data_IF_569542977090
#
_entry.id   IF_569542977090
#
_cell.length_a   1.000
_cell.length_b   1.000
_cell.length_c   1.000
_cell.angle_alpha   90.00
_cell.angle_beta   90.00
_cell.angle_gamma   90.00
#
_symmetry.space_group_name_H-M   'P 1'
#
loop_
_entity.id
_entity.type
_entity.pdbx_description
1 polymer ?
#
# COMPACT_ATOMS: atom_id res chain seq x y z
N UNK A 1 -32.99 15.84 -30.14
CA UNK A 1 -32.44 14.94 -30.57
C UNK A 1 -31.38 15.26 -31.99
N UNK A 2 -29.86 15.01 -31.75
CA UNK A 2 -29.09 15.18 -32.49
C UNK A 2 -28.11 14.27 -32.54
N UNK A 3 -28.17 13.35 -33.31
CA UNK A 3 -27.22 12.42 -33.67
C UNK A 3 -25.63 12.28 -33.16
N UNK A 4 -25.39 11.15 -32.64
CA UNK A 4 -23.78 10.60 -32.16
C UNK A 4 -23.56 9.80 -33.56
N UNK A 5 -22.30 10.99 -34.17
CA UNK A 5 -21.39 10.43 -35.07
C UNK A 5 -20.26 11.25 -35.76
N UNK A 6 -19.43 11.78 -34.56
CA UNK A 6 -18.34 12.32 -35.02
C UNK A 6 -17.50 12.51 -33.76
N UNK A 7 -17.12 11.54 -33.20
CA UNK A 7 -15.75 11.87 -32.38
C UNK A 7 -14.91 10.83 -31.50
N UNK A 8 -14.57 10.15 -33.08
CA UNK A 8 -13.74 9.08 -33.23
C UNK A 8 -12.79 9.12 -33.92
N UNK A 9 -11.95 10.24 -34.36
CA UNK A 9 -11.05 10.49 -35.50
C UNK A 9 -10.01 11.58 -34.98
N UNK A 10 -9.99 11.42 -33.55
CA UNK A 10 -8.59 12.34 -32.87
C UNK A 10 -7.69 11.68 -32.11
N UNK A 11 -7.24 10.16 -32.26
CA UNK A 11 -6.37 9.69 -31.61
C UNK A 11 -5.66 8.55 -32.68
N UNK A 12 -5.36 8.72 -34.04
CA UNK A 12 -4.42 7.67 -34.69
C UNK A 12 -3.17 8.59 -35.04
N UNK A 13 -2.60 8.62 -34.43
CA UNK A 13 -0.75 8.35 -35.52
C UNK A 13 0.09 8.59 -34.11
N UNK A 14 1.05 7.61 -34.97
CA UNK A 14 2.47 7.03 -34.13
C UNK A 14 2.35 6.13 -33.01
N UNK A 15 1.93 4.78 -32.96
CA UNK A 15 2.50 3.62 -32.34
C UNK A 15 3.50 2.83 -33.29
N UNK A 16 4.84 2.66 -32.40
CA UNK A 16 6.21 2.11 -32.50
C UNK A 16 6.10 0.90 -33.41
N UNK A 17 6.25 -0.07 -34.33
CA UNK A 17 6.15 -1.10 -34.88
C UNK A 17 6.81 -2.58 -33.52
N UNK A 18 7.85 -1.88 -32.83
CA UNK A 18 8.52 -3.21 -32.37
C UNK A 18 7.76 -3.74 -31.28
N UNK A 19 6.97 -3.26 -30.76
CA UNK A 19 5.86 -3.81 -29.68
C UNK A 19 5.01 -5.37 -29.72
N UNK A 20 4.59 -5.01 -31.14
CA UNK A 20 3.49 -6.56 -30.98
C UNK A 20 4.43 -7.96 -31.25
N UNK A 21 5.83 -7.99 -31.44
CA UNK A 21 6.53 -9.35 -31.70
C UNK A 21 6.88 -9.84 -30.38
N UNK A 22 6.51 -9.21 -29.51
CA UNK A 22 6.68 -9.72 -27.77
C UNK A 22 5.78 -10.31 -27.01
N UNK A 23 4.35 -10.00 -27.80
CA UNK A 23 3.25 -10.94 -27.33
C UNK A 23 3.08 -12.01 -27.68
N UNK A 24 3.78 -12.76 -28.64
CA UNK A 24 3.43 -13.81 -29.14
C UNK A 24 4.20 -15.10 -28.61
N UNK A 25 5.33 -15.11 -28.44
CA UNK A 25 6.84 -15.95 -28.15
C UNK A 25 6.81 -16.25 -26.79
N UNK A 26 5.82 -15.52 -25.92
CA UNK A 26 5.89 -15.86 -24.24
C UNK A 26 4.54 -16.94 -23.58
N UNK A 27 4.01 -17.17 -24.90
CA UNK A 27 2.75 -17.98 -24.76
C UNK A 27 2.56 -19.19 -24.31
N UNK A 28 3.77 -20.28 -24.73
CA UNK A 28 3.81 -21.36 -25.06
C UNK A 28 4.59 -22.19 -23.88
N UNK A 29 5.41 -21.68 -22.88
CA UNK A 29 6.29 -22.24 -22.08
C UNK A 29 5.94 -22.32 -20.57
N UNK A 30 4.87 -22.09 -20.51
CA UNK A 30 4.31 -21.59 -18.65
C UNK A 30 3.10 -22.70 -18.22
N UNK A 31 2.85 -23.81 -19.24
CA UNK A 31 2.03 -24.53 -18.38
C UNK A 31 2.60 -25.78 -17.90
N UNK A 32 3.63 -25.72 -17.03
CA UNK A 32 4.29 -26.91 -16.34
C UNK A 32 4.80 -26.89 -15.28
N UNK A 33 4.14 -25.71 -14.09
CA UNK A 33 4.52 -25.34 -12.78
C UNK A 33 3.48 -24.70 -12.23
N UNK A 34 2.32 -25.64 -12.23
CA UNK A 34 1.11 -25.27 -11.58
C UNK A 34 0.99 -26.55 -10.34
N UNK A 35 1.85 -27.01 -9.64
CA UNK A 35 0.90 -28.52 -8.68
C UNK A 35 2.10 -28.27 -7.80
N UNK A 36 2.12 -27.32 -6.82
CA UNK A 36 2.74 -27.20 -5.30
C UNK A 36 2.02 -26.52 -4.92
N UNK A 37 0.10 -25.95 -4.87
CA UNK A 37 -0.55 -25.67 -3.73
C UNK A 37 -1.37 -26.72 -3.42
N UNK A 38 -0.92 -27.99 -2.70
CA UNK A 38 -1.26 -28.60 -1.79
C UNK A 38 -1.90 -28.29 -0.19
N UNK A 39 -3.26 -28.08 -0.45
CA UNK A 39 -4.21 -27.35 0.93
C UNK A 39 -4.16 -28.47 1.85
N UNK A 40 -2.91 -27.31 2.77
CA UNK A 40 -3.25 -28.09 4.02
C UNK A 40 -4.43 -27.24 4.56
N UNK A 41 -5.29 -27.92 5.45
CA UNK A 41 -6.69 -27.56 6.10
C UNK A 41 -5.83 -25.82 7.22
N UNK A 42 -6.49 -24.69 6.82
CA UNK A 42 -5.78 -23.62 7.36
C UNK A 42 -6.59 -23.51 8.43
N UNK A 43 -6.24 -23.58 9.71
CA UNK A 43 -6.69 -23.01 11.18
C UNK A 43 -7.10 -21.35 10.47
N UNK A 44 -8.71 -21.05 10.47
CA UNK A 44 -8.98 -19.82 10.50
C UNK A 44 -8.72 -18.91 11.25
N UNK A 45 -7.75 -17.41 11.41
CA UNK A 45 -7.58 -17.11 12.31
C UNK A 45 -8.48 -15.69 12.46
N UNK A 46 -9.55 -15.57 12.67
CA UNK A 46 -10.52 -14.95 13.05
C UNK A 46 -10.08 -13.28 13.94
N UNK A 47 -10.42 -11.83 12.83
CA UNK A 47 -10.09 -10.95 13.26
C UNK A 47 -10.99 -10.02 13.45
N UNK A 48 -10.25 -8.68 14.47
CA UNK A 48 -11.13 -7.79 14.70
C UNK A 48 -10.65 -5.93 14.38
N UNK A 49 -11.44 -5.56 13.87
CA UNK A 49 -10.81 -3.95 13.49
C UNK A 49 -11.91 -3.19 13.53
N UNK A 50 -11.61 -2.44 14.81
CA UNK A 50 -12.17 -1.39 15.59
C UNK A 50 -11.48 0.00 15.19
N UNK A 51 -12.89 0.53 14.59
CA UNK A 51 -12.54 1.86 13.76
C UNK A 51 -13.02 3.25 14.27
N UNK A 52 -12.33 4.24 14.43
CA UNK A 52 -12.54 5.31 14.64
C UNK A 52 -11.86 6.51 14.01
N UNK A 53 -12.81 7.82 13.68
CA UNK A 53 -12.62 8.79 13.27
C UNK A 53 -11.73 10.35 13.74
N UNK A 54 -11.09 10.99 12.89
CA UNK A 54 -10.48 12.32 13.20
C UNK A 54 -11.13 13.52 12.30
N UNK A 55 -11.42 14.84 12.91
CA UNK A 55 -11.82 15.84 11.74
C UNK A 55 -13.00 16.08 11.70
N UNK A 56 -13.50 16.72 10.81
CA UNK A 56 -15.07 17.52 10.69
C UNK A 56 -14.99 17.27 8.78
N UNK A 57 -16.52 17.17 8.43
CA UNK A 57 -17.13 16.70 7.57
C UNK A 57 -17.01 18.07 6.56
N UNK A 58 -16.67 20.03 7.13
CA UNK A 58 -16.86 21.10 6.40
C UNK A 58 -15.75 20.96 5.20
N UNK A 59 -16.43 21.70 4.07
CA UNK A 59 -15.40 22.19 2.72
C UNK A 59 -14.93 23.60 3.17
N UNK A 60 -15.25 23.79 3.86
CA UNK A 60 -14.72 25.40 4.36
C UNK A 60 -13.61 25.49 5.34
N UNK A 61 -11.82 25.65 4.62
CA UNK A 61 -11.20 25.84 5.53
C UNK A 61 -10.75 26.86 6.00
N UNK A 62 -11.67 27.74 6.05
CA UNK A 62 -11.07 28.90 6.89
C UNK A 62 -11.24 28.37 8.21
N UNK A 63 -12.70 27.15 8.70
CA UNK A 63 -13.28 26.86 9.82
C UNK A 63 -12.91 25.90 10.27
N UNK A 64 -12.58 24.77 9.03
CA UNK A 64 -12.48 23.40 9.07
C UNK A 64 -11.68 23.04 8.82
N UNK A 65 -11.19 21.82 9.31
CA UNK A 65 -9.76 21.24 8.38
C UNK A 65 -9.25 20.71 7.61
N UNK A 66 -8.03 20.98 7.39
CA UNK A 66 -7.41 20.02 5.58
C UNK A 66 -8.12 18.50 5.86
N UNK A 67 -7.70 18.26 6.67
CA UNK A 67 -7.64 16.45 6.26
C UNK A 67 -9.19 15.44 7.12
N UNK A 68 -9.42 14.49 6.88
CA UNK A 68 -10.58 14.26 8.06
C UNK A 68 -9.59 12.35 7.44
N UNK A 69 -9.66 11.65 8.77
CA UNK A 69 -8.95 10.81 9.05
C UNK A 69 -9.53 9.47 9.50
N UNK A 70 -9.66 8.20 9.10
CA UNK A 70 -10.37 7.36 9.31
C UNK A 70 -9.11 6.38 9.93
N UNK A 71 -9.60 5.51 10.80
CA UNK A 71 -8.55 4.64 11.27
C UNK A 71 -9.25 3.65 12.20
N UNK A 72 -8.38 2.40 11.43
CA UNK A 72 -8.82 0.96 11.73
C UNK A 72 -7.46 -0.19 12.67
N UNK A 73 -7.79 -0.01 13.77
CA UNK A 73 -7.37 -0.35 14.99
C UNK A 73 -7.62 -2.20 14.99
N UNK A 74 -6.59 -3.11 14.74
CA UNK A 74 -6.76 -4.65 13.83
C UNK A 74 -5.99 -5.47 15.16
N UNK A 75 -6.90 -6.45 15.41
CA UNK A 75 -6.43 -7.23 16.67
C UNK A 75 -6.98 -8.81 16.26
N UNK A 76 -5.91 -9.89 16.40
CA UNK A 76 -5.98 -10.92 16.30
C UNK A 76 -7.14 -11.45 17.50
N UNK A 77 -8.13 -12.49 16.97
CA UNK A 77 -8.19 -13.00 17.86
C UNK A 77 -7.71 -13.71 19.12
N UNK A 78 -6.58 -14.63 18.83
CA UNK A 78 -5.63 -14.75 19.98
C UNK A 78 -5.12 -13.99 20.75
N UNK A 79 -5.21 -12.36 20.26
CA UNK A 79 -4.43 -11.69 21.25
C UNK A 79 -5.30 -10.85 21.69
N UNK A 80 -6.80 -10.79 21.52
CA UNK A 80 -7.74 -9.90 21.95
C UNK A 80 -7.92 -9.67 23.76
N UNK A 81 -7.61 -10.97 24.67
CA UNK A 81 -7.95 -10.82 26.13
C UNK A 81 -6.33 -9.87 26.46
N UNK A 82 -5.08 -9.96 25.58
CA UNK A 82 -4.13 -9.74 26.11
C UNK A 82 -4.03 -8.38 25.84
N UNK A 83 -4.52 -7.88 24.67
CA UNK A 83 -5.04 -6.25 24.55
C UNK A 83 -5.27 -5.62 25.20
N UNK A 84 -6.70 -6.20 25.50
CA UNK A 84 -8.10 -5.45 26.19
C UNK A 84 -7.01 -5.62 27.79
N UNK A 85 -6.23 -6.04 28.48
CA UNK A 85 -6.05 -5.93 29.34
C UNK A 85 -4.92 -5.37 29.52
N UNK A 86 -4.34 -4.87 28.59
CA UNK A 86 -3.05 -4.30 28.09
C UNK A 86 -3.87 -2.90 28.09
N UNK A 87 -4.99 -2.44 27.57
CA UNK A 87 -5.65 -0.85 27.25
C UNK A 87 -6.32 -0.59 28.70
N UNK A 88 -6.98 -1.44 29.77
CA UNK A 88 -7.36 -1.57 31.00
C UNK A 88 -6.33 -0.94 31.34
N UNK A 89 -4.74 -1.23 31.56
CA UNK A 89 -3.60 -0.92 32.08
C UNK A 89 -3.08 0.22 31.62
N UNK A 90 -3.08 0.63 30.35
CA UNK A 90 -3.04 2.15 30.23
C UNK A 90 -4.19 3.00 30.57
N UNK A 91 -5.50 2.69 30.70
CA UNK A 91 -6.36 3.55 31.21
C UNK A 91 -6.07 3.80 32.98
N UNK A 92 -5.80 2.75 33.30
CA UNK A 92 -5.73 3.06 34.92
C UNK A 92 -4.68 3.56 34.77
N UNK A 93 -3.37 3.53 34.59
CA UNK A 93 -2.13 5.15 34.51
C UNK A 93 -2.24 5.86 34.51
N UNK A 94 -2.12 6.59 33.10
CA UNK A 94 -3.04 8.06 32.29
C UNK A 94 -3.88 8.75 32.86
N UNK A 95 -5.20 7.82 32.78
CA UNK A 95 -6.27 8.06 33.01
C UNK A 95 -7.37 7.78 34.37
N UNK A 96 -6.11 7.70 35.43
CA UNK A 96 -6.90 7.08 36.96
C UNK A 96 -8.19 6.23 36.53
N UNK A 97 -8.46 5.35 35.36
CA UNK A 97 -9.53 4.15 34.92
C UNK A 97 -10.75 5.00 33.97
N UNK A 98 -10.11 6.74 34.13
CA UNK A 98 -11.09 7.12 32.92
C UNK A 98 -11.33 6.71 31.44
N UNK A 99 -12.59 7.39 31.03
CA UNK A 99 -12.27 7.16 29.48
C UNK A 99 -11.07 7.25 28.55
N UNK A 100 -10.28 6.56 27.69
CA UNK A 100 -9.35 6.81 27.15
C UNK A 100 -9.74 7.60 25.75
N UNK A 101 -9.76 9.18 26.01
CA UNK A 101 -9.85 10.11 24.63
C UNK A 101 -8.86 11.29 24.90
N UNK A 102 -8.25 10.93 23.36
CA UNK A 102 -7.44 11.88 22.47
C UNK A 102 -7.65 13.45 22.80
N UNK A 103 -8.93 13.88 23.07
CA UNK A 103 -9.23 15.09 23.17
C UNK A 103 -8.79 15.47 24.62
N UNK A 104 -9.19 14.45 25.57
CA UNK A 104 -8.62 14.94 27.01
C UNK A 104 -7.24 15.25 27.49
N UNK A 105 -6.55 14.66 26.61
CA UNK A 105 -4.87 15.00 26.49
C UNK A 105 -4.91 16.25 26.63
N UNK A 106 -5.13 17.04 25.48
CA UNK A 106 -5.37 18.23 25.23
C UNK A 106 -3.76 18.92 24.37
N UNK A 107 -3.25 19.70 24.68
CA UNK A 107 -1.82 20.37 24.32
C UNK A 107 -0.27 19.41 24.70
N UNK A 108 -0.79 18.58 25.55
CA UNK A 108 0.55 17.84 26.46
C UNK A 108 1.03 16.93 25.08
N UNK A 109 1.83 17.40 24.65
CA UNK A 109 2.76 16.59 24.03
C UNK A 109 3.75 15.14 24.44
N UNK A 110 4.40 15.71 25.42
CA UNK A 110 4.95 14.61 26.43
C UNK A 110 4.09 13.30 26.98
N UNK A 111 3.10 13.35 27.15
CA UNK A 111 2.19 12.36 27.65
C UNK A 111 1.55 12.14 26.69
N UNK A 112 1.36 12.61 25.39
CA UNK A 112 1.17 11.93 24.44
C UNK A 112 1.76 10.49 23.77
N UNK A 113 3.14 10.87 23.82
CA UNK A 113 4.06 10.38 22.93
C UNK A 113 4.03 9.30 23.86
N UNK A 114 4.58 9.35 25.47
CA UNK A 114 4.41 8.12 26.64
C UNK A 114 3.39 7.12 26.22
N UNK A 115 2.12 7.18 25.80
CA UNK A 115 0.95 6.83 25.67
C UNK A 115 1.02 6.28 24.09
N UNK A 116 1.83 6.53 23.23
CA UNK A 116 1.52 5.95 22.09
C UNK A 116 2.69 5.43 22.32
N UNK A 117 4.02 5.54 22.99
CA UNK A 117 4.76 4.03 23.24
C UNK A 117 4.13 3.00 23.52
N UNK A 118 3.75 3.02 24.81
CA UNK A 118 2.98 1.89 25.54
C UNK A 118 1.61 1.25 24.51
N UNK A 119 0.96 2.09 23.50
CA UNK A 119 0.57 1.44 22.20
C UNK A 119 1.34 0.65 21.28
N UNK A 120 2.33 1.39 21.10
CA UNK A 120 2.81 0.83 20.38
C UNK A 120 3.87 -0.48 20.81
N UNK A 121 3.66 -0.95 22.13
CA UNK A 121 4.26 -2.34 22.70
C UNK A 121 2.90 -3.46 22.72
N UNK A 122 1.53 -2.89 22.42
CA UNK A 122 0.71 -3.88 22.13
C UNK A 122 0.63 -4.47 20.99
N UNK A 123 0.18 -5.77 21.10
CA UNK A 123 0.10 -6.68 19.78
C UNK A 123 -1.16 -6.15 19.04
N UNK A 124 -0.84 -5.13 18.59
CA UNK A 124 -2.03 -4.19 17.80
C UNK A 124 -1.40 -3.90 16.56
N UNK A 125 -2.42 -3.91 15.28
CA UNK A 125 -2.12 -3.28 13.91
C UNK A 125 -2.79 -2.25 13.57
N UNK A 126 -2.40 -1.01 12.77
CA UNK A 126 -3.00 0.06 12.84
C UNK A 126 -3.08 0.27 11.18
N UNK A 127 -4.19 0.63 10.74
CA UNK A 127 -4.19 0.75 9.33
C UNK A 127 -4.89 2.24 9.49
N UNK A 128 -5.01 3.44 8.50
CA UNK A 128 -5.11 4.98 8.55
C UNK A 128 -5.36 5.49 7.05
N UNK A 129 -6.51 5.66 7.04
CA UNK A 129 -7.25 6.34 5.83
C UNK A 129 -7.20 8.07 6.03
N UNK A 130 -6.11 8.57 5.41
CA UNK A 130 -6.13 10.28 5.01
C UNK A 130 -6.84 11.10 4.09
N UNK A 131 -7.70 11.39 4.37
CA UNK A 131 -8.47 12.09 2.73
C UNK A 131 -8.03 13.66 3.33
N UNK A 132 -7.37 14.23 1.93
CA UNK A 132 -7.41 15.42 1.52
C UNK A 132 -8.65 16.15 1.19
N UNK A 133 -9.30 16.60 2.17
CA UNK A 133 -10.51 17.37 1.73
C UNK A 133 -10.55 18.74 0.53
N UNK A 134 -9.66 19.29 0.93
CA UNK A 134 -9.58 20.10 -0.49
C UNK A 134 -9.36 19.97 -1.49
N UNK A 135 -9.19 18.27 -2.16
CA UNK A 135 -9.30 17.26 -3.63
C UNK A 135 -10.69 17.22 -4.14
N UNK A 136 -11.88 17.22 -2.71
CA UNK A 136 -13.33 16.09 -3.16
C UNK A 136 -13.98 17.31 -4.02
N UNK A 137 -14.15 17.05 -4.81
CA UNK A 137 -14.57 18.05 -6.75
C UNK A 137 -16.58 17.31 -6.32
N UNK A 138 -16.95 16.52 -5.78
CA UNK A 138 -18.40 16.05 -6.06
C UNK A 138 -19.10 16.98 -5.15
N UNK A 139 -20.63 17.28 -5.76
CA UNK A 139 -21.49 18.13 -5.03
C UNK A 139 -22.19 16.73 -3.92
N UNK A 140 -21.36 15.67 -3.95
CA UNK A 140 -21.71 14.54 -2.99
C UNK A 140 -21.24 14.63 -1.69
N UNK A 141 -20.20 15.31 -1.75
CA UNK A 141 -19.36 15.56 -0.16
C UNK A 141 -20.06 16.83 0.41
N UNK A 142 -20.77 17.39 0.19
CA UNK A 142 -21.69 18.66 0.80
C UNK A 142 -22.54 17.70 1.81
N UNK A 143 -23.26 16.53 1.30
CA UNK A 143 -23.77 16.12 2.26
C UNK A 143 -23.14 15.17 3.34
N UNK A 144 -23.49 15.16 4.55
CA UNK A 144 -22.75 14.22 5.88
C UNK A 144 -22.87 12.70 5.35
N UNK A 145 -24.18 12.19 5.18
CA UNK A 145 -24.12 10.96 5.17
C UNK A 145 -23.77 10.25 3.75
N UNK A 146 -23.35 11.05 2.82
CA UNK A 146 -23.15 10.94 1.67
C UNK A 146 -21.16 10.71 2.16
N UNK A 147 -21.27 11.50 2.59
CA UNK A 147 -19.26 11.91 2.88
C UNK A 147 -18.94 10.90 3.78
N UNK A 148 -19.50 10.16 4.65
CA UNK A 148 -19.46 8.98 5.56
C UNK A 148 -18.98 7.98 4.85
N UNK A 149 -20.25 7.56 4.18
CA UNK A 149 -20.47 6.55 3.23
C UNK A 149 -19.21 6.37 2.32
N UNK A 150 -19.04 7.03 1.69
CA UNK A 150 -18.20 7.39 0.69
C UNK A 150 -17.00 6.68 1.52
N UNK A 151 -16.41 7.88 2.47
CA UNK A 151 -15.15 7.24 3.22
C UNK A 151 -14.95 5.89 3.76
N UNK A 152 -16.31 5.50 4.46
CA UNK A 152 -15.97 4.26 5.40
C UNK A 152 -15.74 2.96 4.18
N UNK A 153 -16.57 3.47 2.47
CA UNK A 153 -15.99 2.48 1.47
C UNK A 153 -14.71 2.37 1.28
N UNK A 154 -13.90 3.65 1.41
CA UNK A 154 -12.63 3.14 0.90
C UNK A 154 -11.59 2.76 1.98
N UNK A 155 -12.12 2.84 3.03
CA UNK A 155 -11.51 1.93 4.46
C UNK A 155 -11.92 0.63 4.27
N UNK A 156 -13.11 -0.01 3.91
CA UNK A 156 -13.78 -1.27 4.30
C UNK A 156 -12.96 -1.92 2.92
N UNK A 157 -13.21 -1.49 1.62
CA UNK A 157 -12.73 -2.23 0.38
C UNK A 157 -11.20 -2.48 0.82
N UNK A 158 -10.60 -1.36 1.23
CA UNK A 158 -9.14 -1.59 1.60
C UNK A 158 -8.54 -2.93 2.86
N UNK A 159 -9.77 -2.94 3.79
CA UNK A 159 -9.82 -3.81 4.74
C UNK A 159 -9.87 -5.14 4.22
N UNK A 160 -11.39 -5.24 3.73
CA UNK A 160 -11.93 -6.12 2.67
C UNK A 160 -10.82 -7.46 2.07
N UNK A 161 -10.21 -6.31 1.70
CA UNK A 161 -9.30 -6.87 0.10
C UNK A 161 -7.65 -8.04 1.12
N UNK A 162 -7.47 -7.62 2.36
CA UNK A 162 -6.39 -8.26 2.62
C UNK A 162 -7.02 -9.03 3.67
N UNK A 163 -8.38 -9.06 4.27
CA UNK A 163 -8.40 -9.90 5.68
C UNK A 163 -10.20 -11.26 4.98
N UNK A 164 -9.73 -12.23 4.79
CA UNK A 164 -10.68 -13.65 4.67
C UNK A 164 -11.20 -13.47 6.03
N UNK A 165 -11.45 -13.60 7.24
CA UNK A 165 -12.44 -13.16 8.02
C UNK A 165 -12.06 -12.13 8.94
N UNK A 166 -13.07 -11.22 8.95
CA UNK A 166 -13.18 -9.84 9.59
C UNK A 166 -14.30 -9.82 10.19
N UNK A 167 -14.27 -9.14 11.63
CA UNK A 167 -15.31 -8.11 12.55
C UNK A 167 -15.28 -6.93 12.36
N UNK A 168 -15.83 -6.14 11.89
CA UNK A 168 -15.64 -4.45 12.23
C UNK A 168 -16.44 -4.10 13.60
N UNK A 169 -16.11 -3.71 14.25
CA UNK A 169 -16.28 -2.48 15.29
C UNK A 169 -16.36 -1.24 14.74
N UNK A 170 -17.50 -0.56 14.82
CA UNK A 170 -16.98 0.91 14.47
C UNK A 170 -17.80 1.99 16.20
N UNK A 171 -17.45 3.16 16.51
CA UNK A 171 -18.02 3.91 17.34
C UNK A 171 -19.40 4.52 16.44
N UNK A 172 -20.67 4.09 17.11
CA UNK A 172 -21.84 4.96 17.08
C UNK A 172 -21.97 6.30 16.50
N UNK A 173 -21.88 6.85 15.49
CA UNK A 173 -22.52 7.81 14.69
C UNK A 173 -23.06 8.29 13.91
N UNK A 174 -23.99 9.33 14.32
CA UNK A 174 -25.24 9.85 13.30
C UNK A 174 -26.74 9.05 13.78
N UNK A 175 -27.49 9.02 13.41
CA UNK A 175 -28.68 8.60 13.67
C UNK A 175 -28.99 6.76 13.86
N UNK A 176 -29.55 6.28 14.41
CA UNK A 176 -30.11 4.73 13.66
C UNK A 176 -30.26 4.14 12.93
N UNK A 177 -31.58 5.24 11.35
CA UNK A 177 -31.50 4.66 10.36
C UNK A 177 -30.19 4.97 8.94
N UNK A 178 -29.55 5.74 9.83
CA UNK A 178 -28.27 6.18 8.90
C UNK A 178 -27.58 4.32 8.90
N UNK A 179 -27.31 4.38 10.26
CA UNK A 179 -26.37 2.97 10.96
C UNK A 179 -27.00 1.79 10.05
N UNK A 180 -28.38 1.64 10.05
CA UNK A 180 -28.96 0.66 9.68
C UNK A 180 -28.68 0.35 7.78
N UNK A 181 -28.83 1.55 7.42
CA UNK A 181 -28.75 1.94 6.04
C UNK A 181 -27.21 1.67 5.68
N UNK A 182 -26.44 1.71 6.60
CA UNK A 182 -25.13 2.12 6.59
C UNK A 182 -24.81 -0.08 5.90
N UNK A 183 -25.22 -0.54 7.31
CA UNK A 183 -24.96 -1.98 7.33
C UNK A 183 -25.03 -3.17 6.83
N UNK A 184 -26.62 -2.31 5.90
CA UNK A 184 -27.35 -3.13 5.24
C UNK A 184 -26.51 -2.75 3.43
N UNK A 185 -25.84 -1.46 3.50
CA UNK A 185 -25.43 -1.13 2.39
C UNK A 185 -24.09 -1.37 2.29
N UNK A 186 -23.33 -2.25 2.98
CA UNK A 186 -21.97 -2.78 3.38
C UNK A 186 -22.42 -4.81 3.15
N UNK A 187 -23.41 -5.42 3.94
CA UNK A 187 -23.58 -6.24 3.43
C UNK A 187 -23.86 -6.44 2.10
N UNK A 188 -25.05 -5.59 1.10
CA UNK A 188 -24.65 -5.61 -0.05
C UNK A 188 -23.71 -5.31 -1.19
N UNK A 189 -22.94 -4.89 -0.60
CA UNK A 189 -22.08 -4.25 -1.91
C UNK A 189 -20.55 -5.54 -1.68
N UNK A 190 -20.56 -6.18 -0.38
CA UNK A 190 -19.81 -7.35 0.03
C UNK A 190 -20.51 -8.58 0.87
N UNK A 191 -21.25 -9.46 -0.03
CA UNK A 191 -22.07 -10.19 0.54
C UNK A 191 -21.26 -11.70 0.69
N UNK A 192 -21.28 -12.06 2.07
CA UNK A 192 -20.62 -13.30 3.09
C UNK A 192 -20.80 -14.46 1.90
N UNK A 193 -19.57 -15.09 1.74
CA UNK A 193 -19.35 -15.88 0.83
C UNK A 193 -18.84 -17.46 1.30
N UNK A 194 -18.58 -18.43 1.30
CA UNK A 194 -18.10 -19.98 1.86
C UNK A 194 -16.84 -19.49 2.58
N UNK A 195 -15.87 -18.55 1.49
CA UNK A 195 -14.49 -18.02 1.94
C UNK A 195 -14.33 -16.66 2.71
N UNK A 196 -15.29 -15.78 2.93
CA UNK A 196 -15.12 -14.56 3.45
C UNK A 196 -16.74 -14.34 4.33
N UNK A 197 -15.99 -14.32 5.87
CA UNK A 197 -17.17 -13.71 6.91
C UNK A 197 -16.84 -12.36 6.91
N UNK A 198 -17.71 -11.80 6.62
CA UNK A 198 -17.64 -10.26 7.14
C UNK A 198 -18.74 -9.98 8.13
N UNK A 199 -18.38 -9.17 9.26
CA UNK A 199 -19.47 -9.11 9.95
C UNK A 199 -19.16 -7.57 10.80
N UNK A 200 -19.91 -6.69 10.11
CA UNK A 200 -20.08 -5.50 10.50
C UNK A 200 -21.00 -5.25 12.03
N UNK A 201 -20.44 -4.35 13.28
CA UNK A 201 -21.22 -4.25 14.13
C UNK A 201 -20.76 -2.43 14.57
N UNK A 202 -22.10 -1.80 14.98
CA UNK A 202 -22.14 -1.10 15.73
C UNK A 202 -21.66 -0.90 16.91
N UNK A 203 -21.17 -0.76 17.99
CA UNK A 203 -20.40 -0.35 19.31
C UNK A 203 -20.61 1.02 19.87
N UNK A 204 -20.80 0.96 21.25
CA UNK A 204 -20.55 2.68 21.92
C UNK A 204 -19.01 2.29 22.53
N UNK A 205 -18.70 3.44 22.01
CA UNK A 205 -17.21 4.10 22.19
C UNK A 205 -16.61 4.05 24.42
N UNK A 206 -17.99 4.13 25.35
CA UNK A 206 -17.97 4.56 26.29
C UNK A 206 -17.53 3.16 26.83
N UNK A 207 -18.32 1.48 26.36
CA UNK A 207 -17.95 0.89 26.87
C UNK A 207 -16.64 -0.35 26.35
N UNK A 208 -15.91 -0.03 25.12
CA UNK A 208 -15.76 -0.58 24.18
C UNK A 208 -14.15 -0.44 24.32
N UNK A 209 -13.16 -0.92 24.75
CA UNK A 209 -11.67 -0.48 25.36
C UNK A 209 -11.21 -0.24 23.99
N UNK A 210 -11.41 -0.91 23.34
CA UNK A 210 -10.43 -1.03 21.38
C UNK A 210 -11.43 0.49 20.78
N UNK A 211 -12.25 0.83 21.00
CA UNK A 211 -13.13 2.13 20.20
C UNK A 211 -11.57 3.37 21.21
N UNK A 212 -12.11 3.31 21.91
CA UNK A 212 -11.52 4.36 22.73
C UNK A 212 -9.49 4.10 22.45
N UNK A 213 -9.17 2.87 22.17
CA UNK A 213 -7.43 2.68 21.20
C UNK A 213 -7.50 3.54 20.26
N UNK A 214 -8.27 3.12 19.50
CA UNK A 214 -9.18 4.05 18.14
C UNK A 214 -9.13 5.02 18.14
N UNK A 215 -9.96 5.92 18.81
CA UNK A 215 -9.62 7.23 19.26
C UNK A 215 -8.21 7.98 19.26
N UNK A 216 -8.05 7.43 20.18
CA UNK A 216 -6.25 7.92 20.87
C UNK A 216 -5.62 8.10 19.69
N UNK A 217 -5.31 6.61 18.72
CA UNK A 217 -4.26 6.84 17.54
C UNK A 217 -4.47 7.45 16.71
N UNK A 218 -6.06 7.86 16.10
CA UNK A 218 -6.66 8.43 15.10
C UNK A 218 -6.58 9.99 15.00
N UNK A 219 -7.03 10.32 16.93
CA UNK A 219 -6.83 11.56 16.99
C UNK A 219 -5.43 11.99 16.81
N UNK A 220 -4.29 11.08 17.06
CA UNK A 220 -3.00 11.45 17.34
C UNK A 220 -2.43 11.58 16.19
N UNK A 221 -2.72 10.75 14.93
CA UNK A 221 -2.39 10.60 13.73
C UNK A 221 -2.93 12.31 12.82
N UNK A 222 -3.87 12.49 13.50
CA UNK A 222 -4.73 13.82 12.79
C UNK A 222 -4.31 14.58 13.19
N UNK A 223 -3.81 14.72 14.41
CA UNK A 223 -2.65 16.00 15.20
C UNK A 223 -1.95 16.65 13.53
N UNK A 224 -0.89 15.40 13.28
CA UNK A 224 -0.09 15.75 12.42
C UNK A 224 -0.24 16.36 10.92
N UNK A 225 -1.74 15.91 10.83
CA UNK A 225 -2.25 16.41 9.94
C UNK A 225 -3.11 18.09 9.69
N UNK A 226 -3.01 18.23 11.22
CA UNK A 226 -4.09 19.58 11.20
C UNK A 226 -2.85 20.89 11.50
N UNK A 227 -2.27 21.54 10.56
CA UNK A 227 -1.70 23.01 10.32
C UNK A 227 -1.97 23.48 11.57
N UNK A 228 -3.61 23.69 12.13
CA UNK A 228 -3.12 24.59 13.13
C UNK A 228 -2.58 24.29 14.51
N UNK A 229 -2.17 23.04 14.84
CA UNK A 229 -1.60 22.30 15.88
C UNK A 229 -0.25 22.93 16.12
N UNK A 230 -0.07 23.25 16.83
CA UNK A 230 1.60 24.48 16.95
C UNK A 230 2.19 23.03 17.81
N UNK A 231 2.12 22.20 17.62
CA UNK A 231 3.20 21.00 18.56
C UNK A 231 4.32 20.57 17.43
N UNK A 232 5.45 21.52 17.54
CA UNK A 232 6.36 21.31 16.97
C UNK A 232 7.06 19.61 17.06
N UNK A 233 6.62 18.86 17.64
CA UNK A 233 7.14 17.04 17.89
C UNK A 233 5.75 16.38 17.35
N UNK A 234 4.71 17.17 16.49
CA UNK A 234 3.74 15.83 16.00
C UNK A 234 4.48 14.86 14.80
N UNK A 235 5.69 15.43 14.07
CA UNK A 235 6.11 14.31 13.21
C UNK A 235 6.40 13.10 13.59
N UNK A 236 6.84 13.16 15.57
CA UNK A 236 7.13 12.08 15.74
C UNK A 236 6.25 10.93 16.19
N UNK A 237 5.00 10.86 16.15
CA UNK A 237 3.69 10.65 16.35
C UNK A 237 3.77 9.45 15.49
N UNK A 238 4.29 9.63 14.37
CA UNK A 238 3.77 8.56 13.33
C UNK A 238 5.66 7.45 13.43
N UNK A 239 6.14 8.22 13.81
CA UNK A 239 7.77 7.26 13.84
C UNK A 239 7.59 6.12 15.07
N UNK A 240 6.71 7.05 16.33
CA UNK A 240 6.52 5.86 17.09
C UNK A 240 6.05 4.67 17.05
N UNK A 241 4.74 4.83 16.22
CA UNK A 241 3.92 4.36 15.73
C UNK A 241 3.76 3.03 14.72
N UNK A 242 5.28 3.33 14.12
CA UNK A 242 5.54 2.60 13.36
C UNK A 242 5.67 1.49 13.47
N UNK A 243 6.35 0.81 14.73
CA UNK A 243 6.15 -0.85 14.73
C UNK A 243 4.57 -1.48 14.90
N UNK A 244 3.80 -0.80 14.69
CA UNK A 244 2.50 -1.23 14.57
C UNK A 244 1.90 -0.76 13.34
N UNK A 245 2.39 0.06 12.70
CA UNK A 245 1.30 1.06 11.94
C UNK A 245 2.33 -0.09 10.85
N UNK A 246 0.69 -0.67 9.98
CA UNK A 246 0.58 -0.96 8.68
C UNK A 246 0.77 -0.36 7.31
N UNK A 247 0.03 0.85 7.43
CA UNK A 247 -0.41 1.81 6.18
C UNK A 247 -1.07 3.03 6.77
N UNK A 248 -0.44 4.28 6.00
CA UNK A 248 -1.58 5.40 6.08
C UNK A 248 -1.76 5.88 4.50
N UNK A 249 -2.79 5.32 4.36
CA UNK A 249 -3.27 5.24 2.97
C UNK A 249 -4.09 7.01 2.35
N UNK A 250 -3.21 7.52 1.25
CA UNK A 250 -3.62 8.59 1.36
C UNK A 250 -4.27 8.75 0.24
N UNK A 251 -5.78 9.81 0.23
CA UNK A 251 -6.87 9.93 -0.17
C UNK A 251 -6.99 11.33 -0.69
N UNK A 252 -7.44 11.75 -1.49
CA UNK A 252 -7.25 10.83 -2.89
C UNK A 252 -5.43 10.92 -3.34
N UNK A 253 -5.14 9.47 -3.73
CA UNK A 253 -3.42 8.88 -4.25
C UNK A 253 -3.49 10.50 -5.66
N UNK A 254 -2.68 11.90 -5.07
CA UNK A 254 -2.31 12.32 -5.75
C UNK A 254 -0.07 12.88 -5.63
N UNK A 255 0.28 12.96 -6.71
CA UNK A 255 1.64 12.76 -6.31
C UNK A 255 2.13 14.71 -6.59
N UNK A 256 1.38 15.40 -6.70
CA UNK A 256 1.99 16.72 -6.99
C UNK A 256 1.72 17.81 -5.52
N UNK A 257 1.20 17.00 -4.75
CA UNK A 257 1.15 17.34 -3.54
C UNK A 257 2.61 17.22 -2.62
N UNK A 258 3.37 15.86 -3.06
CA UNK A 258 4.41 15.39 -2.36
C UNK A 258 5.55 16.02 -3.13
N UNK A 259 5.23 16.74 -4.18
CA UNK A 259 6.56 17.36 -4.88
C UNK A 259 6.47 18.51 -4.06
N UNK A 260 5.39 19.15 -3.62
CA UNK A 260 5.87 20.64 -3.21
C UNK A 260 6.33 20.06 -1.94
N UNK A 261 5.53 19.06 -1.21
CA UNK A 261 5.83 19.00 0.56
C UNK A 261 7.91 18.83 0.58
N UNK A 262 7.97 18.05 -0.28
CA UNK A 262 9.71 17.17 -0.85
C UNK A 262 10.26 19.13 -0.90
N UNK A 263 9.75 19.91 -1.73
CA UNK A 263 10.39 20.81 -2.04
C UNK A 263 10.31 22.04 -0.84
N UNK A 264 9.58 21.87 0.12
CA UNK A 264 9.29 22.68 0.85
C UNK A 264 10.40 22.25 2.13
N UNK A 265 10.48 21.02 2.18
CA UNK A 265 11.43 20.52 3.32
C UNK A 265 12.73 20.44 2.72
N UNK A 266 13.55 20.95 1.73
CA UNK A 266 14.50 20.92 1.53
C UNK A 266 15.18 19.68 0.64
N UNK A 267 14.75 18.38 1.04
CA UNK A 267 15.13 17.14 0.16
C UNK A 267 15.94 17.99 -1.01
N UNK A 268 16.77 16.60 -1.06
CA UNK A 268 17.81 16.44 -2.65
C UNK A 268 16.95 15.63 -3.58
N UNK A 269 16.09 16.09 -4.42
CA UNK A 269 15.60 15.27 -5.76
C UNK A 269 15.37 15.56 -6.68
N UNK A 270 15.28 14.52 -7.94
CA UNK A 270 15.15 15.15 -9.31
C UNK A 270 13.16 15.05 -9.71
N UNK A 271 12.67 16.56 -9.99
CA UNK A 271 11.54 16.63 -9.68
C UNK A 271 10.51 15.82 -11.40
N UNK A 272 11.96 15.91 -11.95
CA UNK A 272 10.80 15.16 -13.16
C UNK A 272 10.97 13.69 -12.99
N UNK A 273 12.54 12.90 -12.22
CA UNK A 273 12.17 11.01 -12.03
C UNK A 273 11.24 11.17 -11.12
N UNK A 274 10.78 12.08 -9.93
CA UNK A 274 9.98 12.08 -8.84
C UNK A 274 8.58 11.94 -9.50
N UNK A 275 8.47 12.84 -10.06
CA UNK A 275 6.85 12.82 -11.01
C UNK A 275 6.57 11.53 -12.23
N UNK A 276 7.13 11.33 -12.78
CA UNK A 276 7.71 10.36 -13.45
C UNK A 276 6.83 8.85 -12.84
N UNK A 277 8.00 8.59 -12.24
CA UNK A 277 7.81 7.12 -10.92
C UNK A 277 6.61 7.05 -10.31
N UNK A 278 5.86 8.37 -9.42
CA UNK A 278 5.00 9.03 -8.32
C UNK A 278 3.91 8.30 -9.62
N UNK A 279 3.87 8.95 -11.05
CA UNK A 279 2.69 8.96 -11.91
C UNK A 279 2.44 7.44 -12.19
N UNK A 280 3.33 6.61 -12.73
CA UNK A 280 3.15 5.33 -13.52
C UNK A 280 3.30 4.67 -12.09
N UNK A 281 3.58 4.93 -10.79
CA UNK A 281 3.25 3.62 -9.79
C UNK A 281 1.59 4.03 -9.26
N UNK A 282 1.05 5.30 -9.68
CA UNK A 282 -0.56 5.50 -8.99
C UNK A 282 -0.93 5.03 -9.99
N UNK A 283 -1.00 4.91 -11.40
CA UNK A 283 -1.48 4.74 -12.47
C UNK A 283 -1.87 3.15 -12.19
N UNK A 284 -0.82 2.39 -12.18
CA UNK A 284 -0.69 1.02 -11.94
C UNK A 284 -1.80 0.45 -10.85
N UNK A 285 -1.69 1.13 -9.75
CA UNK A 285 -2.67 1.14 -8.70
C UNK A 285 -4.06 1.11 -8.70
N UNK A 286 -4.51 2.51 -9.90
CA UNK A 286 -5.74 2.75 -9.75
C UNK A 286 -6.13 1.62 -11.04
N UNK A 287 -5.66 0.74 -11.86
CA UNK A 287 -5.54 0.28 -13.00
C UNK A 287 -5.76 -1.31 -12.41
N UNK A 288 -5.28 -1.49 -11.38
CA UNK A 288 -5.62 -2.90 -10.78
C UNK A 288 -6.01 -2.92 -9.38
N UNK A 289 -6.43 -1.82 -9.04
CA UNK A 289 -7.28 -1.69 -7.59
C UNK A 289 -8.51 -2.74 -7.22
N UNK A 290 -9.13 -3.36 -8.24
CA UNK A 290 -10.19 -3.94 -7.92
C UNK A 290 -9.87 -5.72 -8.44
N UNK A 291 -8.69 -6.30 -9.12
CA UNK A 291 -8.76 -7.45 -9.35
C UNK A 291 -8.29 -8.13 -8.22
N UNK A 292 -8.88 -9.21 -9.02
CA UNK A 292 -8.97 -11.05 -8.04
C UNK A 292 -7.66 -11.38 -8.11
N UNK A 293 -6.70 -11.44 -9.19
CA UNK A 293 -5.31 -11.76 -8.81
C UNK A 293 -4.42 -11.95 -7.90
N UNK A 294 -4.20 -12.83 -7.46
CA UNK A 294 -3.53 -12.87 -5.95
C UNK A 294 -1.83 -11.87 -5.83
N UNK A 295 -1.58 -12.10 -7.37
CA UNK A 295 -0.01 -11.54 -8.16
C UNK A 295 -0.12 -10.16 -7.91
N UNK A 296 -1.11 -9.94 -9.07
CA UNK A 296 -1.64 -8.37 -9.24
C UNK A 296 -2.06 -7.98 -7.91
N UNK A 297 -2.91 -8.23 -6.60
CA UNK A 297 -2.92 -7.74 -5.62
C UNK A 297 -1.60 -7.43 -4.70
N UNK A 298 -0.89 -8.20 -4.73
CA UNK A 298 0.72 -7.95 -3.76
C UNK A 298 1.55 -7.03 -4.64
N UNK A 299 0.99 -6.40 -5.83
CA UNK A 299 2.24 -5.72 -6.52
C UNK A 299 1.30 -4.52 -6.35
N UNK A 300 0.05 -4.04 -6.09
CA UNK A 300 -0.94 -3.00 -5.97
C UNK A 300 -0.12 -2.67 -4.01
N UNK A 301 -0.72 -3.77 -3.42
CA UNK A 301 -0.11 -3.28 -1.98
C UNK A 301 1.36 -3.02 -1.60
N UNK A 302 2.53 -3.61 -2.61
CA UNK A 302 3.92 -3.60 -2.50
C UNK A 302 3.24 -2.02 -2.90
N UNK A 303 3.31 -1.61 -3.78
CA UNK A 303 3.18 0.27 -4.42
C UNK A 303 2.81 1.25 -3.56
N UNK A 304 1.67 0.95 -2.97
CA UNK A 304 1.49 1.52 -1.60
C UNK A 304 2.06 1.51 -0.89
N UNK A 305 2.76 0.64 -0.19
CA UNK A 305 4.00 0.69 0.90
C UNK A 305 5.04 1.78 0.43
N UNK A 306 5.58 1.14 -0.56
CA UNK A 306 7.14 2.12 -1.23
C UNK A 306 6.22 3.54 -1.30
N UNK A 307 4.68 4.00 -1.98
CA UNK A 307 4.87 4.93 -1.69
C UNK A 307 4.54 5.57 -0.16
N UNK A 308 4.03 5.22 0.51
CA UNK A 308 3.84 5.61 2.35
C UNK A 308 5.45 5.86 2.58
N UNK A 309 5.86 4.67 2.17
CA UNK A 309 7.58 5.52 2.59
C UNK A 309 8.15 5.96 1.87
N UNK A 310 8.10 5.77 0.80
CA UNK A 310 8.78 7.61 0.23
C UNK A 310 8.42 8.91 0.57
N UNK A 311 6.97 8.81 0.98
CA UNK A 311 6.11 10.50 1.88
C UNK A 311 6.77 10.39 2.79
N UNK A 312 7.15 9.34 3.99
CA UNK A 312 7.90 9.22 5.45
C UNK A 312 9.06 9.52 4.86
N UNK A 313 10.39 9.04 4.36
CA UNK A 313 10.96 8.89 4.33
C UNK A 313 11.80 8.58 2.42
N UNK A 314 12.04 9.42 1.91
CA UNK A 314 12.20 9.08 0.42
C UNK A 314 13.59 8.68 -0.14
N UNK A 315 14.62 8.51 1.03
CA UNK A 315 15.93 8.15 0.51
C UNK A 315 16.01 6.73 1.24
N UNK A 316 14.72 6.08 1.93
CA UNK A 316 15.00 4.95 2.38
C UNK A 316 14.61 3.70 1.51
N UNK A 317 15.72 3.08 1.34
CA UNK A 317 15.42 1.98 0.92
C UNK A 317 14.34 0.65 1.21
N UNK A 318 13.43 0.02 1.05
CA UNK A 318 12.17 -0.72 1.69
C UNK A 318 13.05 -2.56 1.70
N UNK A 319 13.74 -3.30 2.55
CA UNK A 319 14.11 -4.38 2.32
C UNK A 319 13.20 -5.42 1.79
N UNK A 320 13.37 -6.75 0.96
CA UNK A 320 12.59 -8.04 0.89
C UNK A 320 11.82 -8.19 1.90
N UNK A 321 12.82 -8.44 2.66
CA UNK A 321 11.61 -9.00 4.10
C UNK A 321 11.03 -7.98 4.60
N UNK A 322 10.94 -6.95 4.60
CA UNK A 322 9.88 -5.71 5.27
C UNK A 322 8.45 -5.45 4.21
N UNK A 323 8.92 -5.77 2.61
CA UNK A 323 7.82 -6.41 2.12
C UNK A 323 6.66 -6.88 2.15
N UNK A 324 7.78 -8.35 2.24
CA UNK A 324 7.22 -9.36 2.23
C UNK A 324 6.23 -9.19 4.15
N UNK A 325 6.79 -8.89 5.09
CA UNK A 325 6.28 -8.63 6.83
C UNK A 325 5.00 -7.39 6.36
N UNK A 326 4.66 -6.68 5.11
CA UNK A 326 3.87 -5.60 4.67
C UNK A 326 2.75 -6.07 4.28
N UNK A 327 2.84 -7.22 3.27
CA UNK A 327 2.04 -7.93 2.99
C UNK A 327 1.84 -9.66 3.52
N UNK A 328 2.27 -9.36 4.62
CA UNK A 328 1.89 -10.86 5.57
C UNK A 328 1.72 -9.66 7.04
N UNK A 329 0.55 -8.68 7.04
CA UNK A 329 0.23 -8.84 8.57
C UNK A 329 -0.42 -10.08 9.19
N UNK A 330 -0.76 -11.13 8.45
CA UNK A 330 -1.18 -12.17 9.30
C UNK A 330 -0.07 -13.42 8.28
N UNK A 331 0.39 -14.61 8.86
CA UNK A 331 1.10 -15.81 8.72
C UNK A 331 2.79 -15.50 8.29
N UNK A 332 2.88 -15.73 9.05
CA UNK A 332 4.82 -15.90 9.14
C UNK A 332 4.53 -17.66 8.18
N UNK A 333 5.54 -17.12 7.19
CA UNK A 333 5.95 -18.53 6.35
C UNK A 333 5.52 -18.68 5.14
N UNK A 334 4.82 -18.03 4.55
CA UNK A 334 4.28 -18.93 2.99
C UNK A 334 5.47 -18.26 1.63
N UNK A 335 5.85 -16.36 1.67
CA UNK A 335 6.00 -16.33 0.67
C UNK A 335 7.99 -16.75 0.45
N UNK A 336 8.51 -17.44 -0.01
CA UNK A 336 10.07 -17.33 -0.13
C UNK A 336 10.40 -16.55 -0.67
N UNK A 337 11.89 -15.63 0.01
CA UNK A 337 12.22 -14.04 -1.10
C UNK A 337 12.69 -14.35 -2.37
N UNK A 338 12.90 -15.09 -2.50
CA UNK A 338 13.37 -15.47 -4.52
C UNK A 338 12.42 -15.50 -4.92
N UNK A 339 11.08 -16.09 -4.88
CA UNK A 339 9.60 -15.94 -5.34
C UNK A 339 9.43 -14.90 -5.28
N UNK A 340 9.01 -14.45 -4.47
CA UNK A 340 8.74 -12.51 -3.92
C UNK A 340 9.10 -11.77 -5.68
N UNK A 341 10.48 -11.56 -5.40
CA UNK A 341 11.85 -11.05 -6.58
C UNK A 341 11.09 -11.27 -7.73
N UNK A 342 10.65 -12.72 -7.81
CA UNK A 342 10.88 -12.50 -9.35
C UNK A 342 9.44 -12.68 -9.64
N UNK A 343 8.27 -13.15 -9.13
CA UNK A 343 6.65 -12.70 -9.00
C UNK A 343 6.22 -12.08 -8.87
N UNK A 344 6.79 -10.78 -8.34
CA UNK A 344 6.24 -9.87 -7.43
C UNK A 344 6.52 -8.36 -8.46
N UNK A 345 8.01 -7.98 -7.89
CA UNK A 345 8.57 -7.05 -8.40
C UNK A 345 9.65 -7.19 -9.55
N UNK A 346 9.65 -8.58 -10.20
CA UNK A 346 10.36 -8.96 -11.32
C UNK A 346 9.16 -7.89 -12.57
N UNK A 347 7.88 -8.52 -12.33
CA UNK A 347 6.53 -8.74 -13.12
C UNK A 347 6.36 -7.36 -13.02
N UNK A 348 6.54 -6.63 -12.02
CA UNK A 348 6.06 -5.26 -11.93
C UNK A 348 6.71 -4.47 -12.72
N UNK A 349 8.28 -4.47 -12.54
CA UNK A 349 9.08 -3.77 -13.44
C UNK A 349 8.66 -4.07 -14.85
N UNK A 350 8.57 -5.24 -15.38
CA UNK A 350 8.33 -5.72 -16.56
C UNK A 350 7.11 -5.24 -17.12
N UNK A 351 6.07 -4.91 -16.46
CA UNK A 351 5.09 -3.73 -16.75
C UNK A 351 5.19 -2.37 -16.95
N UNK A 352 6.60 -2.10 -16.76
CA UNK A 352 7.25 -0.52 -16.68
C UNK A 352 6.82 0.37 -15.70
N UNK A 353 6.81 -0.59 -14.58
CA UNK A 353 6.76 0.29 -13.11
C UNK A 353 8.13 0.83 -12.58
N UNK A 354 8.57 1.98 -12.58
CA UNK A 354 9.83 2.63 -11.68
C UNK A 354 10.03 2.13 -10.42
N UNK A 355 10.82 1.22 -10.31
CA UNK A 355 11.00 0.55 -9.02
C UNK A 355 12.92 0.35 -9.00
N UNK A 356 13.47 1.36 -8.47
CA UNK A 356 14.68 1.24 -8.13
C UNK A 356 15.18 0.30 -6.83
N UNK A 357 15.51 -0.39 -7.43
CA UNK A 357 16.34 -1.87 -6.74
C UNK A 357 17.80 -1.63 -6.08
N UNK A 358 18.00 -2.10 -5.14
CA UNK A 358 19.85 -2.73 -4.71
C UNK A 358 19.53 -3.33 -3.67
N UNK A 359 20.89 -3.99 -3.29
CA UNK A 359 21.41 -4.55 -2.02
C UNK A 359 20.39 -4.71 -0.63
N UNK A 360 20.07 -3.48 -0.93
CA UNK A 360 19.44 -2.87 0.71
C UNK A 360 17.83 -3.33 0.41
N UNK A 361 17.56 -3.03 -0.72
CA UNK A 361 15.52 -3.28 -0.71
C UNK A 361 15.15 -2.26 -2.51
N UNK A 362 13.97 -1.99 -2.36
CA UNK A 362 13.51 -1.41 -3.12
C UNK A 362 13.37 -0.14 -2.68
N UNK A 363 13.18 0.87 -3.44
CA UNK A 363 12.12 2.06 -3.49
C UNK A 363 11.75 2.58 -4.90
N UNK A 364 10.72 3.34 -4.76
CA UNK A 364 10.48 4.38 -5.53
C UNK A 364 11.89 5.55 -5.97
N UNK A 365 11.98 5.55 -7.31
CA UNK A 365 13.23 6.69 -7.61
C UNK A 365 13.18 7.80 -7.53
N UNK A 366 13.72 8.49 -7.28
CA UNK A 366 13.73 10.08 -6.20
C UNK A 366 15.30 10.90 -7.23
N UNK A 367 15.84 9.64 -7.30
CA UNK A 367 17.17 11.17 -7.91
C UNK A 367 17.56 10.14 -9.13
N UNK A 368 18.59 10.98 -9.29
CA UNK A 368 19.39 10.15 -10.54
C UNK A 368 20.19 9.16 -10.07
N UNK A 369 20.58 9.41 -8.93
CA UNK A 369 21.76 8.43 -8.26
C UNK A 369 20.80 7.15 -8.17
N UNK A 370 19.51 7.20 -7.67
CA UNK A 370 18.69 5.69 -7.94
C UNK A 370 18.46 4.72 -8.94
N UNK A 371 18.27 5.85 -10.15
CA UNK A 371 18.33 5.18 -11.23
C UNK A 371 19.67 4.67 -11.74
N UNK A 372 21.07 5.28 -11.54
CA UNK A 372 22.18 5.00 -11.58
C UNK A 372 22.70 3.24 -10.61
N UNK A 373 22.05 3.57 -9.49
CA UNK A 373 22.54 2.13 -8.78
C UNK A 373 21.71 0.93 -9.19
N UNK A 374 20.45 1.43 -9.78
CA UNK A 374 19.75 0.53 -10.15
C UNK A 374 20.55 -0.18 -11.84
N UNK A 375 20.92 0.41 -12.57
CA UNK A 375 21.35 -0.15 -14.09
C UNK A 375 23.01 -0.80 -13.21
N UNK A 376 23.58 -0.09 -12.67
CA UNK A 376 25.04 -0.15 -12.17
C UNK A 376 24.64 -2.30 -11.23
N UNK A 377 23.85 -2.17 -10.59
CA UNK A 377 23.25 -3.67 -9.53
C UNK A 377 23.03 -4.49 -10.81
N UNK A 378 22.25 -4.25 -12.18
CA UNK A 378 22.14 -5.19 -13.09
C UNK A 378 23.32 -5.52 -13.97
N UNK A 379 24.30 -4.16 -14.00
CA UNK A 379 25.40 -4.48 -15.05
C UNK A 379 26.37 -5.31 -14.33
N UNK A 380 26.65 -5.18 -12.84
CA UNK A 380 27.26 -6.17 -12.17
C UNK A 380 26.89 -7.52 -12.64
N UNK A 381 25.66 -8.07 -12.73
CA UNK A 381 25.07 -9.34 -13.08
C UNK A 381 25.29 -9.92 -14.62
N UNK A 382 24.66 -8.88 -15.18
CA UNK A 382 24.97 -8.63 -17.02
C UNK A 382 26.03 -8.99 -17.45
N UNK A 383 26.80 -8.09 -17.51
CA UNK A 383 28.36 -8.14 -17.82
C UNK A 383 29.22 -9.38 -17.57
N UNK A 384 29.22 -9.82 -16.56
CA UNK A 384 29.89 -11.06 -16.41
C UNK A 384 29.33 -12.35 -16.69
N UNK A 385 28.30 -12.39 -16.98
CA UNK A 385 27.60 -13.42 -17.48
C UNK A 385 27.36 -13.64 -19.32
N UNK A 386 27.41 -11.89 -19.56
CA UNK A 386 27.15 -11.75 -21.13
C UNK A 386 28.52 -12.42 -21.40
N UNK A 387 30.04 -11.84 -20.56
CA UNK A 387 31.11 -12.71 -20.88
C UNK A 387 31.59 -13.95 -20.88
N UNK A 388 30.68 -14.88 -20.31
CA UNK A 388 31.36 -16.17 -19.86
C UNK A 388 30.37 -16.98 -21.07
N UNK A 389 29.44 -16.59 -21.56
CA UNK A 389 28.58 -17.20 -22.71
C UNK A 389 29.49 -16.94 -23.57
N UNK A 390 29.81 -15.59 -23.81
CA UNK A 390 30.75 -15.59 -25.50
C UNK A 390 32.33 -15.98 -25.42
N UNK A 391 32.67 -16.43 -23.80
CA UNK A 391 33.94 -17.38 -23.81
C UNK A 391 33.50 -18.59 -24.08
N UNK A 392 32.21 -19.02 -23.82
CA UNK A 392 31.47 -20.71 -23.70
C UNK A 392 31.35 -20.79 -25.31
N UNK A 393 30.84 -19.76 -25.91
CA UNK A 393 30.63 -19.53 -27.72
C UNK A 393 31.48 -20.11 -28.33
N UNK A 394 32.59 -19.14 -28.05
CA UNK A 394 34.15 -19.00 -28.71
C UNK A 394 35.07 -20.24 -28.65
N UNK A 395 34.98 -21.35 -27.61
CA UNK A 395 35.81 -22.08 -27.26
C UNK A 395 35.14 -23.16 -27.89
N UNK A 396 33.51 -22.87 -27.99
CA UNK A 396 33.06 -24.68 -29.04
C UNK A 396 33.43 -24.34 -30.17
N UNK A 397 32.98 -22.35 -30.95
CA UNK A 397 33.16 -22.52 -32.42
C UNK A 397 34.36 -22.93 -32.47
N UNK A 398 35.77 -22.35 -31.92
CA UNK A 398 36.91 -22.65 -32.53
C UNK A 398 37.03 -24.39 -32.45
N UNK A 399 36.35 -24.93 -31.30
CA UNK A 399 37.17 -26.28 -31.15
C UNK A 399 36.50 -27.23 -32.37
N UNK A 400 35.15 -26.92 -32.83
CA UNK A 400 34.36 -27.46 -33.85
C UNK A 400 34.74 -27.05 -35.15
N UNK A 401 35.49 -26.16 -35.53
CA UNK A 401 35.80 -25.09 -36.19
C UNK A 401 34.81 -24.80 -37.64
N UNK A 402 34.48 -23.89 -36.43
CA UNK A 402 33.02 -23.15 -37.06
C UNK A 402 31.98 -24.03 -37.12
N UNK A 403 31.84 -25.46 -37.23
CA UNK A 403 30.56 -25.76 -37.87
C UNK A 403 29.07 -26.36 -36.80
N UNK A 404 29.73 -25.57 -35.31
CA UNK A 404 28.48 -25.71 -34.65
C UNK A 404 28.48 -24.41 -33.99
N UNK A 405 27.82 -23.42 -33.92
CA UNK A 405 27.09 -22.56 -32.98
C UNK A 405 25.90 -22.64 -32.06
N UNK A 406 26.53 -22.56 -30.64
CA UNK A 406 25.92 -22.99 -29.49
C UNK A 406 24.55 -22.01 -29.58
N UNK A 407 24.49 -20.95 -30.63
CA UNK A 407 23.43 -19.84 -30.34
C UNK A 407 22.54 -19.99 -31.63
N UNK A 408 23.48 -20.89 -32.18
CA UNK A 408 22.85 -20.85 -33.76
C UNK A 408 20.82 -21.63 -33.66
N UNK A 409 20.97 -22.63 -32.83
CA UNK A 409 19.15 -23.11 -32.65
C UNK A 409 18.10 -21.18 -32.43
N UNK A 410 17.03 -21.96 -32.97
CA UNK A 410 15.99 -19.92 -33.06
C UNK A 410 15.76 -19.92 -31.84
N UNK A 411 15.44 -20.13 -30.45
CA UNK A 411 15.30 -20.07 -29.11
C UNK A 411 16.15 -19.29 -28.90
N UNK A 412 17.26 -19.40 -28.93
CA UNK A 412 18.53 -18.50 -28.86
C UNK A 412 18.43 -16.77 -29.87
N UNK A 413 17.60 -16.37 -30.71
CA UNK A 413 17.63 -15.83 -31.88
C UNK A 413 18.10 -14.66 -30.87
N UNK A 414 17.19 -14.16 -29.69
CA UNK A 414 17.72 -13.17 -28.93
C UNK A 414 19.26 -12.43 -28.62
N UNK A 415 19.53 -13.62 -27.79
CA UNK A 415 21.12 -13.60 -27.53
C UNK A 415 22.03 -13.69 -28.61
N UNK A 416 21.57 -14.36 -29.83
CA UNK A 416 22.25 -14.55 -30.72
C UNK A 416 22.84 -12.74 -31.17
N UNK A 417 21.67 -12.36 -31.59
CA UNK A 417 21.27 -11.23 -31.67
C UNK A 417 22.55 -9.90 -31.09
N UNK A 418 22.13 -9.96 -29.76
CA UNK A 418 23.15 -9.57 -28.15
C UNK A 418 24.85 -9.39 -29.02
N UNK A 419 24.96 -10.65 -29.27
CA UNK A 419 26.25 -10.77 -29.70
C UNK A 419 26.97 -10.64 -31.04
N UNK A 420 26.28 -10.88 -31.80
CA UNK A 420 26.65 -10.25 -33.38
C UNK A 420 26.19 -9.31 -33.54
N UNK A 421 25.58 -7.89 -32.95
CA UNK A 421 25.97 -6.57 -32.79
C UNK A 421 26.72 -5.92 -32.08
N UNK A 422 27.75 -6.82 -30.85
CA UNK A 422 28.63 -6.40 -30.43
C UNK A 422 29.66 -6.49 -31.16
#
# INVERSE_FOLDING_TARGET
MCDSSNLDNFWKFNINPFLNSFRLLYCHQNRRNISYFTRSFKSVNRKFAFIDESGDNGLNFSKSGTHFLVTAVIVNESDYDAVEKGTLKLRSHYFRGGELKSSKIGKNAKKRKDILKDISGLKVRVFTVAIDKRHLVSKGFKYKKSFYKYIHRILDSELIKVFEELTISSDSYGDAEFMEGFQAYIKKHHPPDLFNNFNFKFEGSKSNTFLQLADFICGSIGRVYNSNDDDSDKSQYIEILKPVLILIYHWPPRYEKYINDLKDSGHIFNEIITDVSCRIALNYISAWSSTTDQVKKYQVECLKYLLFNFYINPDKYISTKELIRHLSPLESDTIKPTTFRLQVMAKLRDQGVLVASNERGFKIPTTEKDCLNFIETSNKTIAPMLTRIQRFRNSILLATNGQFDVLGPSQFSYLKKVFDDI
#
